data_IF_937124826653
#
_entry.id   IF_937124826653
#
_cell.length_a   1.000
_cell.length_b   1.000
_cell.length_c   1.000
_cell.angle_alpha   90.00
_cell.angle_beta   90.00
_cell.angle_gamma   90.00
#
_symmetry.space_group_name_H-M   'P 1'
#
loop_
_entity.id
_entity.type
_entity.pdbx_description
1 polymer ?
#
# COMPACT_ATOMS: atom_id res chain seq x y z
N UNK A 1 10.75 4.11 5.82
CA UNK A 1 11.18 4.93 5.00
C UNK A 1 12.03 4.86 4.12
N UNK A 2 13.28 4.62 4.81
CA UNK A 2 14.29 4.41 4.70
C UNK A 2 14.71 4.52 3.24
N UNK A 3 14.12 3.28 2.72
CA UNK A 3 14.35 2.59 1.18
C UNK A 3 13.29 4.25 0.30
N UNK A 4 12.31 4.58 0.55
CA UNK A 4 11.79 5.31 -0.66
C UNK A 4 12.87 6.60 -0.05
N UNK A 5 13.29 6.79 0.79
CA UNK A 5 14.24 7.77 0.94
C UNK A 5 15.26 7.88 -0.14
N UNK A 6 15.77 6.55 -0.34
CA UNK A 6 16.64 6.56 -1.71
C UNK A 6 16.67 6.01 -2.88
N UNK A 7 15.30 6.42 -2.83
CA UNK A 7 14.43 6.23 -4.25
C UNK A 7 13.95 4.92 -4.75
N UNK A 8 14.05 4.10 -3.96
CA UNK A 8 13.84 2.62 -4.17
C UNK A 8 11.94 2.08 -4.02
N UNK A 9 12.09 1.60 -5.18
CA UNK A 9 10.22 1.04 -5.15
C UNK A 9 9.67 0.28 -3.89
N UNK A 10 9.03 -0.15 -3.12
CA UNK A 10 8.64 -1.33 -2.61
C UNK A 10 7.55 -1.50 -2.39
N UNK A 11 7.59 -2.81 -2.69
CA UNK A 11 5.86 -3.71 -3.25
C UNK A 11 5.72 -3.98 -1.88
N UNK A 12 4.23 -3.65 -1.41
CA UNK A 12 3.85 -4.53 -0.21
C UNK A 12 2.42 -5.05 -0.64
N UNK A 13 1.83 -6.00 0.19
CA UNK A 13 0.55 -6.77 -0.03
C UNK A 13 -0.37 -6.05 1.05
N UNK A 14 -1.77 -5.87 0.31
CA UNK A 14 -2.72 -5.29 1.28
C UNK A 14 -3.81 -6.00 1.24
N UNK A 15 -4.85 -5.99 2.09
CA UNK A 15 -6.42 -5.80 1.72
C UNK A 15 -6.59 -4.82 1.38
N UNK A 16 -7.77 -5.52 0.13
CA UNK A 16 -8.04 -4.66 -0.63
C UNK A 16 -9.70 -4.00 -0.88
N UNK A 17 -10.23 -5.40 -0.32
CA UNK A 17 -11.71 -4.90 0.02
C UNK A 17 -12.23 -4.69 1.08
N UNK A 18 -13.51 -4.53 1.47
CA UNK A 18 -14.14 -4.62 2.72
C UNK A 18 -14.13 -3.04 3.47
N UNK A 19 -14.60 -2.71 3.91
CA UNK A 19 -14.17 -1.00 4.86
C UNK A 19 -12.88 -1.41 5.50
N UNK A 20 -12.28 0.13 6.00
CA UNK A 20 -11.55 0.51 6.68
C UNK A 20 -11.01 -0.31 8.16
N UNK A 21 -12.20 -0.43 9.07
CA UNK A 21 -12.52 -1.23 9.87
C UNK A 21 -12.59 -2.53 9.97
N UNK A 22 -13.11 -3.22 8.73
CA UNK A 22 -12.70 -4.70 8.57
C UNK A 22 -12.42 -5.23 7.31
N UNK A 23 -10.80 -4.87 7.07
CA UNK A 23 -9.82 -4.72 5.96
C UNK A 23 -10.30 -6.44 5.77
N UNK A 24 -10.30 -6.70 4.57
CA UNK A 24 -9.87 -8.17 3.87
C UNK A 24 -9.69 -8.04 2.18
N UNK A 25 -9.77 -9.29 1.70
CA UNK A 25 -9.43 -9.57 0.02
C UNK A 25 -8.04 -9.51 -0.09
N UNK A 26 -6.83 -10.39 0.88
CA UNK A 26 -5.79 -10.27 0.46
C UNK A 26 -5.08 -10.54 -0.51
N UNK A 27 -3.88 -10.78 -0.96
CA UNK A 27 -3.59 -10.97 -2.07
C UNK A 27 -2.98 -10.54 -3.30
N UNK A 28 -3.40 -9.03 -2.91
CA UNK A 28 -3.12 -7.69 -4.16
C UNK A 28 -1.69 -7.28 -3.52
N UNK A 29 -1.12 -6.83 -4.48
CA UNK A 29 0.05 -5.64 -4.06
C UNK A 29 0.04 -4.71 -4.87
N UNK A 30 1.15 -3.76 -4.29
CA UNK A 30 0.85 -2.17 -4.89
C UNK A 30 2.24 -1.93 -4.72
N UNK A 31 2.63 -1.05 -5.19
CA UNK A 31 4.17 -0.53 -5.45
C UNK A 31 4.48 1.13 -4.73
N UNK A 32 5.07 1.30 -3.16
CA UNK A 32 5.09 2.24 -2.77
C UNK A 32 6.28 3.00 -3.50
N UNK A 33 6.25 4.23 -3.66
CA UNK A 33 7.28 5.06 -5.02
C UNK A 33 7.68 6.50 -3.89
N UNK A 34 6.88 6.75 -3.25
CA UNK A 34 7.44 7.67 -2.66
C UNK A 34 6.16 8.06 -1.25
N UNK A 35 6.62 9.40 -0.50
CA UNK A 35 5.47 9.68 0.03
C UNK A 35 5.58 11.22 0.60
N UNK A 36 4.59 12.11 0.87
CA UNK A 36 4.56 13.30 1.53
C UNK A 36 3.75 13.08 3.34
N UNK A 37 3.18 14.19 3.97
CA UNK A 37 3.10 14.19 5.09
C UNK A 37 2.12 13.04 5.71
N UNK A 38 0.97 13.12 4.72
CA UNK A 38 -0.19 12.53 5.14
C UNK A 38 -0.73 11.33 4.17
N UNK A 39 0.52 11.22 3.11
CA UNK A 39 0.39 10.00 2.11
C UNK A 39 1.28 9.09 1.28
N UNK A 40 1.05 7.67 1.05
CA UNK A 40 2.50 7.39 0.30
C UNK A 40 1.99 7.41 -1.02
N UNK A 41 2.53 7.40 -1.71
CA UNK A 41 2.62 8.20 -3.23
C UNK A 41 2.75 6.43 -3.85
N UNK A 42 1.85 5.52 -4.84
CA UNK A 42 1.89 4.47 -4.77
C UNK A 42 1.65 4.20 -6.25
N UNK A 43 2.17 2.75 -7.07
CA UNK A 43 1.54 2.26 -8.12
C UNK A 43 0.80 1.26 -7.60
N UNK A 44 -0.69 1.47 -7.86
CA UNK A 44 -1.88 0.46 -7.81
C UNK A 44 -2.26 0.36 -9.11
N UNK A 45 -1.92 -1.63 -9.51
CA UNK A 45 -2.22 -2.21 -10.99
C UNK A 45 -3.45 -2.15 -11.14
N UNK A 46 -4.73 -1.78 -10.17
CA UNK A 46 -6.10 -2.37 -10.49
C UNK A 46 -6.74 -1.09 -10.25
N UNK A 47 -5.93 0.54 -10.27
CA UNK A 47 -7.03 1.65 -10.58
C UNK A 47 -6.53 1.97 -9.12
N UNK A 48 -7.37 3.35 -8.73
CA UNK A 48 -7.05 3.83 -7.30
C UNK A 48 -8.32 3.52 -6.73
N UNK A 49 -7.64 2.91 -5.43
CA UNK A 49 -8.72 2.42 -4.18
C UNK A 49 -8.76 3.25 -3.45
N UNK A 50 -10.92 3.30 -3.04
CA UNK A 50 -10.98 4.20 -2.18
C UNK A 50 -10.62 3.10 -0.49
N UNK A 51 -9.75 3.74 -0.23
CA UNK A 51 -9.46 2.94 1.28
C UNK A 51 -10.50 3.11 2.24
N UNK A 52 -11.31 3.72 2.35
CA UNK A 52 -12.14 3.67 3.35
C UNK A 52 -13.40 2.38 2.83
N UNK A 53 -14.14 2.52 2.03
CA UNK A 53 -14.61 0.95 1.40
C UNK A 53 -13.62 0.27 0.99
N UNK A 54 -13.19 -0.06 0.29
CA UNK A 54 -12.07 -1.15 -0.33
C UNK A 54 -12.80 -1.34 -1.70
N UNK A 55 -13.31 -0.10 -2.18
CA UNK A 55 -14.12 -0.13 -3.62
C UNK A 55 -12.60 1.10 -4.62
N UNK A 56 -12.77 0.04 -6.05
CA UNK A 56 -11.69 0.85 -6.94
C UNK A 56 -12.49 2.38 -7.16
N UNK A 57 -12.01 3.00 -6.90
CA UNK A 57 -12.92 4.72 -7.55
C UNK A 57 -13.11 4.65 -9.24
N UNK A 58 -12.09 3.79 -9.96
CA UNK A 58 -11.74 4.41 -10.90
C UNK A 58 -10.39 2.70 -11.23
N UNK A 59 -10.21 2.12 -12.52
CA UNK A 59 -10.24 1.31 -12.95
C UNK A 59 -8.95 1.32 -13.90
N UNK A 60 -7.68 0.24 -13.58
CA UNK A 60 -7.14 0.15 -14.69
C UNK A 60 -5.77 1.07 -14.13
N UNK A 61 -4.54 -0.39 -14.86
CA UNK A 61 -3.65 0.37 -13.76
C UNK A 61 -2.59 1.44 -14.61
N UNK A 62 -3.20 2.32 -15.49
CA UNK A 62 -3.09 3.62 -16.35
C UNK A 62 -3.27 4.75 -15.03
N UNK A 63 -4.54 4.53 -14.39
CA UNK A 63 -5.41 5.39 -13.46
C UNK A 63 -4.78 5.13 -11.94
N UNK A 64 -4.13 3.96 -11.87
CA UNK A 64 -3.28 3.57 -10.68
C UNK A 64 -1.79 3.77 -10.18
N UNK A 65 -1.68 5.07 -11.49
CA UNK A 65 -0.36 5.20 -11.08
C UNK A 65 -0.01 6.33 -10.28
N UNK A 66 1.05 6.30 -9.61
CA UNK A 66 1.32 7.48 -8.66
C UNK A 66 -0.20 8.84 -7.61
N UNK A 67 -0.78 7.19 -7.62
CA UNK A 67 -2.41 7.83 -6.60
C UNK A 67 -1.13 8.30 -5.51
N UNK A 68 -1.85 9.29 -4.66
CA UNK A 68 -1.76 9.29 -3.01
C UNK A 68 -2.77 8.38 -2.06
N UNK A 69 -2.33 7.40 -1.20
CA UNK A 69 -2.88 6.42 -0.17
C UNK A 69 -2.81 7.11 1.33
N UNK A 70 -3.86 7.91 2.07
CA UNK A 70 -3.67 8.25 3.05
C UNK A 70 -2.86 7.16 4.30
N UNK A 71 -1.75 7.62 4.59
CA UNK A 71 -0.98 6.70 5.52
C UNK A 71 -2.21 5.98 6.25
N UNK A 72 -2.68 6.47 7.27
CA UNK A 72 -3.47 6.03 8.15
C UNK A 72 -4.25 4.89 8.18
N UNK A 73 -4.65 4.86 6.82
CA UNK A 73 -5.80 4.46 6.16
C UNK A 73 -5.41 3.08 5.38
N UNK A 74 -3.85 3.58 4.90
CA UNK A 74 -3.18 2.14 3.59
C UNK A 74 -2.63 1.18 5.50
N UNK A 75 -2.23 1.85 6.35
CA UNK A 75 -1.70 0.94 7.33
C UNK A 75 -2.78 -0.32 7.57
N UNK A 76 -3.93 -0.20 7.79
CA UNK A 76 -4.94 -0.13 8.49
C UNK A 76 -4.73 -1.89 7.32
N UNK A 77 -4.72 -1.62 6.05
CA UNK A 77 -4.73 -2.59 4.67
C UNK A 77 -3.37 -3.30 4.88
N UNK A 78 -2.58 -2.65 5.28
CA UNK A 78 -1.18 -3.36 5.34
C UNK A 78 -0.69 -4.86 5.97
N UNK A 79 -0.18 -5.88 5.00
CA UNK A 79 -0.33 -7.13 5.87
C UNK A 79 0.94 -6.72 6.66
N UNK A 80 1.39 -6.23 7.59
CA UNK A 80 2.75 -5.87 8.60
C UNK A 80 2.42 -7.40 9.09
N UNK A 81 1.65 -8.01 10.19
CA UNK A 81 1.55 -9.13 10.86
C UNK A 81 2.11 -10.28 9.70
N UNK A 82 2.15 -10.41 8.35
CA UNK A 82 2.92 -10.89 7.67
C UNK A 82 4.45 -10.76 7.75
N UNK A 83 4.91 -9.78 8.89
CA UNK A 83 6.41 -10.54 8.84
C UNK A 83 7.17 -11.39 9.71
N UNK A 84 5.93 -12.52 9.84
CA UNK A 84 6.33 -13.88 10.22
C UNK A 84 6.48 -14.75 9.01
N UNK A 85 5.77 -14.39 7.69
CA UNK A 85 5.55 -14.87 6.65
C UNK A 85 6.91 -14.28 5.94
N UNK A 86 7.72 -13.47 6.17
CA UNK A 86 9.24 -13.19 5.60
C UNK A 86 8.91 -12.58 4.73
N UNK A 87 8.42 -12.02 4.07
CA UNK A 87 8.07 -10.99 2.85
C UNK A 87 8.12 -9.19 3.46
N UNK A 88 8.33 -9.19 4.84
CA UNK A 88 8.47 -7.69 4.92
C UNK A 88 9.78 -7.50 5.80
N UNK A 89 10.48 -8.49 5.84
CA UNK A 89 12.31 -8.73 6.31
C UNK A 89 12.69 -7.25 6.32
N UNK A 90 13.01 -7.01 4.67
CA UNK A 90 14.14 -6.28 4.38
C UNK A 90 13.37 -5.06 4.57
N UNK A 91 12.45 -4.31 4.16
CA UNK A 91 12.14 -3.31 4.59
C UNK A 91 11.35 -3.16 6.01
N UNK A 92 11.44 -4.32 7.19
CA UNK A 92 11.76 -3.85 8.50
C UNK A 92 13.03 -3.99 9.43
N UNK A 93 13.84 -4.39 8.04
CA UNK A 93 15.23 -3.97 8.54
C UNK A 93 15.56 -2.72 8.11
N UNK A 94 15.52 -1.72 7.02
CA UNK A 94 15.62 -0.84 6.35
C UNK A 94 14.99 0.46 6.96
N UNK A 95 13.96 0.23 7.74
CA UNK A 95 13.13 1.10 7.89
C UNK A 95 13.70 1.87 9.09
N UNK A 96 14.28 1.24 9.89
CA UNK A 96 14.72 1.77 11.18
C UNK A 96 16.03 3.09 11.08
#
# INVERSE_FOLDING_TARGET
LRLLDKGVPVPIGILHKGPSSAPRGGGHWITLVGYDNNNFIVNDPFGKLNLKDGIYSSSGSADGRLVRYDKELLMKRWLIQSQSDGWFWDFSANWS
#
